data_IF_600206561442
#
_entry.id   IF_600206561442
#
_cell.length_a   1.000
_cell.length_b   1.000
_cell.length_c   1.000
_cell.angle_alpha   90.00
_cell.angle_beta   90.00
_cell.angle_gamma   90.00
#
_symmetry.space_group_name_H-M   'P 1'
#
loop_
_entity.id
_entity.type
_entity.pdbx_description
1 polymer ?
#
# COMPACT_ATOMS: atom_id res chain seq x y z
N UNK A 1 -39.95 6.25 -28.75
CA UNK A 1 -38.65 6.29 -29.76
C UNK A 1 -37.94 6.82 -28.59
N UNK A 2 -37.68 7.93 -27.88
CA UNK A 2 -37.08 8.81 -27.11
C UNK A 2 -36.54 8.03 -25.77
N UNK A 3 -37.59 7.34 -25.10
CA UNK A 3 -37.09 6.02 -24.23
C UNK A 3 -35.54 5.03 -25.11
N UNK A 4 -36.46 4.68 -25.83
CA UNK A 4 -35.37 3.59 -26.82
C UNK A 4 -34.19 4.45 -26.91
N UNK A 5 -33.72 5.60 -27.81
CA UNK A 5 -32.56 5.95 -27.80
C UNK A 5 -31.76 6.44 -26.50
N UNK A 6 -32.51 6.83 -25.68
CA UNK A 6 -32.11 6.99 -24.44
C UNK A 6 -31.48 5.74 -23.36
N UNK A 7 -32.00 4.88 -23.87
CA UNK A 7 -31.60 3.39 -23.18
C UNK A 7 -29.73 3.20 -23.97
N UNK A 8 -30.30 3.41 -25.07
CA UNK A 8 -29.34 2.88 -26.27
C UNK A 8 -27.92 3.94 -26.07
N UNK A 9 -28.09 4.92 -25.39
CA UNK A 9 -27.07 5.70 -25.26
C UNK A 9 -26.32 5.57 -24.43
N UNK A 10 -27.12 5.06 -23.45
CA UNK A 10 -26.55 5.14 -21.40
C UNK A 10 -25.80 4.02 -21.58
N UNK A 11 -26.90 2.87 -21.94
CA UNK A 11 -25.69 1.52 -22.34
C UNK A 11 -24.48 1.66 -23.35
N UNK A 12 -24.37 2.14 -24.26
CA UNK A 12 -23.35 2.48 -25.12
C UNK A 12 -22.30 3.21 -24.23
N UNK A 13 -22.23 4.40 -23.62
CA UNK A 13 -21.43 5.25 -22.82
C UNK A 13 -21.54 4.32 -21.58
N UNK A 14 -22.11 3.59 -20.71
CA UNK A 14 -21.69 2.85 -19.65
C UNK A 14 -20.67 1.81 -20.08
N UNK A 15 -20.68 1.00 -21.47
CA UNK A 15 -19.84 0.24 -21.97
C UNK A 15 -18.41 0.97 -21.98
N UNK A 16 -18.52 1.69 -22.64
CA UNK A 16 -17.21 2.89 -23.10
C UNK A 16 -16.69 3.43 -22.33
N UNK A 17 -17.16 3.59 -21.15
CA UNK A 17 -16.62 3.77 -19.64
C UNK A 17 -15.98 2.62 -18.78
N UNK A 18 -16.64 2.00 -18.84
CA UNK A 18 -16.10 0.39 -18.30
C UNK A 18 -14.95 0.21 -18.89
N UNK A 19 -14.94 -0.11 -20.44
CA UNK A 19 -13.75 -0.29 -21.14
C UNK A 19 -12.37 0.12 -20.88
N UNK A 20 -12.94 1.91 -20.78
CA UNK A 20 -11.49 2.85 -20.59
C UNK A 20 -10.97 2.77 -18.82
N UNK A 21 -12.05 1.94 -18.37
CA UNK A 21 -11.92 2.21 -16.87
C UNK A 21 -10.98 1.14 -16.29
N UNK A 22 -11.25 0.19 -17.35
CA UNK A 22 -10.37 -1.55 -16.79
C UNK A 22 -9.39 -1.31 -17.81
N UNK A 23 -9.16 -0.65 -19.11
CA UNK A 23 -7.78 -0.39 -19.63
C UNK A 23 -6.85 0.25 -18.75
N UNK A 24 -7.46 1.40 -18.57
CA UNK A 24 -6.98 2.30 -17.40
C UNK A 24 -6.18 1.65 -16.00
N UNK A 25 -7.01 0.60 -15.48
CA UNK A 25 -6.86 0.03 -13.85
C UNK A 25 -6.20 -1.09 -14.36
N UNK A 26 -5.68 -1.62 -15.80
CA UNK A 26 -4.23 -2.64 -16.19
C UNK A 26 -2.92 -1.78 -15.82
N UNK A 27 -2.86 -0.92 -16.11
CA UNK A 27 -1.39 -0.34 -16.10
C UNK A 27 -1.40 0.71 -15.27
N UNK A 28 -0.01 0.79 -15.22
CA UNK A 28 0.54 2.03 -13.71
C UNK A 28 1.95 2.58 -14.46
N UNK A 29 2.32 3.70 -13.98
CA UNK A 29 3.31 4.78 -14.69
C UNK A 29 4.26 4.68 -13.62
N UNK A 30 5.77 4.55 -13.81
CA UNK A 30 6.85 4.61 -12.90
C UNK A 30 7.37 4.86 -13.14
N UNK A 31 8.77 5.80 -12.83
CA UNK A 31 10.27 6.27 -13.17
C UNK A 31 10.99 4.95 -12.80
N UNK A 32 11.64 4.41 -14.44
CA UNK A 32 13.07 4.08 -14.01
C UNK A 32 13.75 4.58 -14.88
N UNK A 33 15.09 4.64 -13.98
CA UNK A 33 16.04 5.20 -14.55
C UNK A 33 15.87 7.08 -15.14
N UNK A 34 14.85 7.57 -14.79
CA UNK A 34 14.55 8.80 -14.91
C UNK A 34 13.87 8.66 -16.03
N UNK A 35 13.50 7.68 -16.22
CA UNK A 35 12.23 7.90 -17.78
C UNK A 35 10.89 7.48 -17.08
N UNK A 36 9.85 8.10 -17.62
CA UNK A 36 7.96 7.72 -17.22
C UNK A 36 8.45 6.10 -17.63
N UNK A 37 8.03 4.88 -17.33
CA UNK A 37 7.86 4.03 -18.05
C UNK A 37 6.11 2.82 -17.71
N UNK A 38 5.59 2.83 -18.54
CA UNK A 38 4.20 2.02 -18.36
C UNK A 38 4.53 0.92 -18.22
N UNK A 39 3.98 0.20 -17.31
CA UNK A 39 3.54 -1.12 -16.72
C UNK A 39 2.53 -1.64 -16.44
N UNK A 40 2.74 -3.21 -17.20
CA UNK A 40 1.29 -4.06 -16.89
C UNK A 40 1.19 -4.62 -15.63
N UNK A 41 0.01 -4.11 -15.11
CA UNK A 41 0.36 -4.08 -13.28
C UNK A 41 -0.43 -5.62 -13.65
N UNK A 42 -1.42 -6.63 -14.48
CA UNK A 42 -1.53 -8.18 -14.49
C UNK A 42 -0.33 -8.73 -14.78
N UNK A 43 0.63 -8.63 -15.85
CA UNK A 43 1.86 -9.23 -16.05
C UNK A 43 2.94 -9.28 -14.67
N UNK A 44 2.42 -8.19 -14.06
CA UNK A 44 3.22 -7.84 -12.49
C UNK A 44 2.76 -8.53 -11.32
N UNK A 45 1.23 -9.18 -11.68
CA UNK A 45 0.85 -10.28 -10.43
C UNK A 45 0.90 -11.52 -10.92
N UNK A 46 1.29 -11.85 -12.30
CA UNK A 46 1.35 -13.30 -12.33
C UNK A 46 2.91 -13.05 -12.23
N UNK A 47 3.97 -12.41 -12.36
CA UNK A 47 5.05 -12.47 -12.22
C UNK A 47 5.34 -12.92 -10.45
N UNK A 48 4.51 -11.65 -9.61
CA UNK A 48 4.62 -11.88 -8.09
C UNK A 48 4.21 -13.47 -7.62
N UNK A 49 2.81 -13.89 -8.03
CA UNK A 49 2.04 -14.86 -7.72
C UNK A 49 3.25 -16.12 -8.22
N UNK A 50 4.39 -16.08 -9.43
CA UNK A 50 4.68 -17.30 -9.43
C UNK A 50 6.28 -16.95 -9.38
N UNK A 51 6.53 -15.64 -8.93
CA UNK A 51 8.67 -16.18 -8.46
C UNK A 51 8.58 -15.58 -7.61
N UNK A 52 7.48 -14.61 -6.22
CA UNK A 52 7.65 -14.77 -4.82
C UNK A 52 7.28 -15.70 -4.02
N UNK A 53 6.64 -16.67 -4.55
CA UNK A 53 6.12 -17.77 -3.68
C UNK A 53 7.08 -19.12 -3.63
N UNK A 54 7.97 -18.73 -4.60
CA UNK A 54 9.39 -20.20 -4.90
C UNK A 54 10.20 -20.28 -3.61
N UNK A 55 10.30 -19.23 -3.12
CA UNK A 55 10.95 -19.04 -1.47
C UNK A 55 10.30 -19.10 -0.25
N UNK A 56 8.83 -18.42 -0.26
CA UNK A 56 8.48 -17.97 0.77
C UNK A 56 7.07 -17.65 0.58
N UNK A 57 6.41 -17.94 1.97
CA UNK A 57 4.64 -17.22 1.31
C UNK A 57 4.67 -15.86 1.25
N UNK A 58 3.61 -15.94 -0.28
CA UNK A 58 3.42 -14.28 -0.28
C UNK A 58 2.77 -13.28 0.65
N UNK A 59 2.39 -14.11 2.13
CA UNK A 59 1.70 -13.34 3.22
C UNK A 59 2.94 -12.41 3.57
N UNK A 60 3.86 -12.45 3.59
CA UNK A 60 5.36 -11.82 4.24
C UNK A 60 5.61 -10.38 2.67
N UNK A 61 4.80 -10.69 2.38
CA UNK A 61 4.91 -8.83 0.46
C UNK A 61 3.39 -8.84 0.78
N UNK A 62 2.24 -9.08 1.51
CA UNK A 62 1.04 -8.23 1.07
C UNK A 62 1.15 -8.22 2.61
N UNK A 63 1.58 -8.15 3.74
CA UNK A 63 1.78 -7.92 4.76
C UNK A 63 2.36 -6.56 5.30
N UNK A 64 3.15 -5.63 4.41
CA UNK A 64 3.53 -4.71 4.34
C UNK A 64 2.92 -3.58 2.91
N UNK A 65 2.82 -1.87 3.25
CA UNK A 65 2.95 -1.03 2.33
C UNK A 65 4.08 -0.37 2.06
N UNK A 66 4.87 -0.36 1.51
CA UNK A 66 6.09 0.56 0.99
C UNK A 66 5.71 1.42 -0.32
N UNK A 67 6.49 2.40 -0.40
CA UNK A 67 6.28 3.18 -1.35
C UNK A 67 7.18 2.80 -2.75
N UNK A 68 7.06 3.60 -3.36
CA UNK A 68 8.08 2.99 -4.85
C UNK A 68 9.21 3.14 -4.97
N UNK A 69 10.06 4.20 -4.25
CA UNK A 69 11.65 3.23 -3.86
C UNK A 69 11.42 1.95 -2.73
N UNK A 70 10.76 2.33 -1.73
CA UNK A 70 10.71 0.68 -0.91
C UNK A 70 10.83 -0.26 -1.21
N UNK A 71 9.47 -0.54 -2.32
CA UNK A 71 9.43 -1.72 -3.50
C UNK A 71 10.12 -2.06 -4.29
N UNK A 72 10.88 -1.48 -5.25
CA UNK A 72 12.11 -1.40 -5.93
C UNK A 72 13.09 -2.29 -5.51
N UNK A 73 13.70 -1.22 -3.67
CA UNK A 73 14.42 -1.97 -3.07
C UNK A 73 14.64 -3.29 -2.29
N UNK A 74 12.81 -3.55 -2.08
CA UNK A 74 12.25 -4.96 -1.66
C UNK A 74 12.48 -5.91 -2.63
N UNK A 75 12.45 -5.42 -4.13
CA UNK A 75 12.32 -6.80 -5.34
C UNK A 75 13.92 -6.95 -5.68
N UNK A 76 14.92 -5.24 -5.47
CA UNK A 76 16.91 -5.72 -6.05
C UNK A 76 16.96 -6.74 -4.69
N UNK A 77 16.68 -6.64 -3.28
CA UNK A 77 17.30 -7.80 -2.35
C UNK A 77 16.75 -9.34 -2.69
N UNK A 78 15.48 -9.21 -3.29
CA UNK A 78 15.05 -10.28 -3.27
C UNK A 78 16.08 -11.36 -4.52
N UNK A 79 16.29 -10.41 -5.56
CA UNK A 79 17.38 -10.42 -7.10
C UNK A 79 18.80 -10.62 -6.61
N UNK A 80 19.09 -10.12 -5.35
CA UNK A 80 20.41 -10.18 -4.83
C UNK A 80 20.99 -11.47 -4.20
N UNK A 81 19.90 -11.91 -3.44
CA UNK A 81 19.62 -13.59 -2.85
C UNK A 81 19.58 -14.56 -3.83
N UNK A 82 18.93 -14.44 -5.39
CA UNK A 82 18.91 -15.30 -6.52
C UNK A 82 18.99 -14.21 -7.80
N UNK A 83 19.89 -14.35 -8.28
CA UNK A 83 19.66 -13.50 -9.37
C UNK A 83 18.85 -14.00 -10.86
N UNK A 84 18.87 -15.49 -10.91
CA UNK A 84 18.17 -15.82 -11.75
C UNK A 84 16.65 -15.95 -11.38
N UNK A 85 16.16 -15.67 -10.49
CA UNK A 85 14.32 -15.77 -10.37
C UNK A 85 13.63 -14.20 -10.72
N UNK A 86 14.31 -13.09 -10.96
CA UNK A 86 13.39 -11.93 -11.93
C UNK A 86 14.72 -11.37 -12.93
N UNK A 87 14.40 -11.47 -13.78
CA UNK A 87 14.79 -10.50 -14.88
C UNK A 87 14.64 -8.80 -14.57
N UNK A 88 15.21 -8.20 -15.23
CA UNK A 88 15.20 -6.67 -15.29
C UNK A 88 13.31 -6.23 -15.52
N UNK A 89 13.32 -6.75 -16.58
CA UNK A 89 11.58 -6.39 -17.00
C UNK A 89 10.71 -6.78 -15.97
N UNK A 90 10.75 -7.92 -15.73
CA UNK A 90 9.70 -9.25 -14.67
C UNK A 90 9.65 -8.13 -13.58
N UNK A 91 11.06 -7.70 -12.93
CA UNK A 91 11.34 -7.05 -11.66
C UNK A 91 10.57 -5.81 -11.98
N UNK A 92 10.60 -4.73 -12.91
CA UNK A 92 9.85 -3.46 -13.01
C UNK A 92 8.53 -4.29 -13.11
N UNK A 93 7.92 -4.76 -13.67
CA UNK A 93 6.26 -5.65 -13.53
C UNK A 93 5.64 -5.60 -12.28
N UNK A 94 6.38 -6.84 -11.47
CA UNK A 94 6.90 -6.62 -10.08
C UNK A 94 6.68 -5.39 -9.14
N UNK A 95 7.09 -4.65 -9.41
CA UNK A 95 7.33 -3.51 -8.82
C UNK A 95 5.92 -2.62 -9.16
N UNK A 96 5.28 -2.64 -9.99
CA UNK A 96 4.11 -1.73 -10.49
C UNK A 96 2.87 -2.71 -9.74
N UNK A 97 2.84 -3.96 -10.06
CA UNK A 97 2.08 -4.52 -9.19
C UNK A 97 1.94 -4.14 -7.82
N UNK A 98 3.26 -4.10 -7.00
CA UNK A 98 3.44 -3.81 -5.82
C UNK A 98 2.94 -2.71 -5.75
N UNK A 99 3.54 -1.57 -5.91
CA UNK A 99 2.98 -0.30 -5.71
C UNK A 99 1.53 -0.03 -6.55
N UNK A 100 0.70 -0.44 -6.93
CA UNK A 100 -0.46 -0.40 -7.37
C UNK A 100 -1.15 -0.98 -6.46
N UNK A 101 -0.92 -1.89 -5.85
CA UNK A 101 -1.76 -2.39 -4.59
C UNK A 101 -1.19 -2.36 -3.20
N UNK A 102 -0.33 -2.34 -3.16
CA UNK A 102 0.60 -1.80 -1.40
C UNK A 102 1.45 -0.71 -1.35
N UNK A 103 1.50 0.18 -2.33
CA UNK A 103 1.96 1.60 -2.68
C UNK A 103 1.40 2.65 -1.74
N UNK A 104 2.05 3.06 -0.77
CA UNK A 104 1.96 4.19 0.07
C UNK A 104 2.83 5.40 -0.48
N UNK A 105 2.45 6.84 -0.72
CA UNK A 105 2.54 8.03 -1.25
C UNK A 105 2.83 8.46 0.36
N UNK A 106 4.63 8.57 0.53
CA UNK A 106 4.81 9.37 2.04
C UNK A 106 4.79 10.97 2.19
N UNK A 107 4.49 11.55 0.93
CA UNK A 107 4.23 12.76 1.00
C UNK A 107 3.11 13.09 1.10
N UNK A 108 1.80 12.40 1.30
CA UNK A 108 0.31 12.11 1.36
C UNK A 108 0.04 11.28 2.65
N UNK A 109 -0.25 11.88 3.95
CA UNK A 109 -0.83 11.50 5.36
C UNK A 109 -2.31 11.17 4.84
N UNK A 110 -2.86 10.25 5.33
CA UNK A 110 -4.12 9.94 5.32
C UNK A 110 -4.64 8.99 6.37
N UNK A 111 -5.41 9.58 7.00
CA UNK A 111 -6.31 8.69 7.92
C UNK A 111 -6.97 7.52 7.26
N UNK A 112 -7.22 7.38 6.49
CA UNK A 112 -8.39 5.81 6.02
C UNK A 112 -6.89 5.13 5.96
N UNK A 113 -5.80 5.44 5.57
CA UNK A 113 -4.66 4.35 5.66
C UNK A 113 -3.66 4.12 7.01
N UNK A 114 -4.36 5.01 7.64
CA UNK A 114 -3.15 4.77 9.01
C UNK A 114 -4.55 4.03 10.12
N UNK A 115 -5.73 3.91 9.65
CA UNK A 115 -6.60 3.10 10.07
C UNK A 115 -6.45 1.81 9.74
N UNK A 116 -6.64 1.28 8.47
CA UNK A 116 -6.07 -0.12 7.71
C UNK A 116 -5.56 -0.54 8.44
N UNK A 117 -3.72 0.13 8.58
CA UNK A 117 -2.57 0.08 8.91
C UNK A 117 -3.05 -0.78 10.58
N UNK A 118 -3.85 -0.11 11.25
CA UNK A 118 -3.86 -0.28 12.88
C UNK A 118 -5.07 -1.36 12.68
N UNK A 119 -5.85 -1.82 12.16
CA UNK A 119 -6.76 -2.55 11.99
C UNK A 119 -6.41 -4.22 11.62
N UNK A 120 -5.33 -4.04 10.70
CA UNK A 120 -4.52 -5.18 10.10
C UNK A 120 -3.02 -5.67 10.99
N UNK A 121 -3.13 -5.10 11.45
CA UNK A 121 -1.61 -5.21 12.53
C UNK A 121 -1.84 -4.95 13.93
N UNK A 122 -2.40 -4.10 14.62
CA UNK A 122 -2.21 -3.53 16.30
C UNK A 122 -3.14 -4.81 16.72
N UNK A 123 -3.75 -5.99 16.28
CA UNK A 123 -4.08 -7.18 16.98
C UNK A 123 -3.63 -8.02 17.30
N UNK A 124 -2.51 -8.36 16.37
CA UNK A 124 -1.76 -9.31 16.12
C UNK A 124 -0.70 -9.26 17.54
N UNK A 125 -0.98 -8.64 18.79
CA UNK A 125 -0.92 -9.56 20.26
C UNK A 125 -1.29 -8.86 21.24
N UNK A 126 -2.23 -8.01 21.09
CA UNK A 126 -3.60 -7.17 21.84
C UNK A 126 -4.55 -6.78 21.61
N UNK A 127 -5.95 -6.49 22.10
CA UNK A 127 -6.84 -6.26 21.43
C UNK A 127 -6.83 -4.98 20.72
N UNK A 128 -7.60 -4.75 19.98
CA UNK A 128 -7.60 -3.30 19.22
C UNK A 128 -8.60 -1.75 20.09
N UNK A 129 -9.14 -2.42 20.91
CA UNK A 129 -9.97 -1.57 22.10
C UNK A 129 -8.98 -0.60 22.86
N UNK A 130 -7.79 -0.88 23.23
CA UNK A 130 -7.02 -0.21 24.08
C UNK A 130 -6.34 1.14 23.55
N UNK A 131 -6.82 1.19 21.87
CA UNK A 131 -6.14 2.16 21.24
C UNK A 131 -7.14 3.46 21.08
N UNK A 132 -8.72 3.04 21.64
CA UNK A 132 -9.74 3.45 21.97
C UNK A 132 -9.93 4.31 22.84
N UNK A 133 -9.70 3.26 24.02
CA UNK A 133 -9.27 3.74 25.35
C UNK A 133 -8.73 4.56 26.12
N UNK A 134 -7.83 4.51 25.32
CA UNK A 134 -6.59 5.20 26.01
C UNK A 134 -6.29 7.22 25.82
N UNK A 135 -6.38 8.03 26.62
CA UNK A 135 -6.45 9.57 26.69
C UNK A 135 -4.76 9.87 25.69
N UNK A 136 -4.20 9.63 25.36
CA UNK A 136 -2.59 10.61 24.70
C UNK A 136 -2.55 11.48 23.73
N UNK A 137 -1.57 12.66 24.46
CA UNK A 137 -0.94 13.67 23.21
C UNK A 137 -0.55 12.81 22.28
N UNK A 138 -0.51 13.43 21.15
CA UNK A 138 0.58 13.20 20.02
C UNK A 138 1.86 13.03 19.84
N UNK A 139 2.80 13.15 21.13
CA UNK A 139 4.09 13.01 21.72
C UNK A 139 4.19 11.66 22.22
N UNK A 140 3.33 11.13 23.05
CA UNK A 140 2.52 9.88 23.93
C UNK A 140 2.51 8.84 23.16
N UNK A 141 1.66 9.42 21.89
CA UNK A 141 1.24 7.77 20.81
C UNK A 141 2.27 7.27 20.18
N UNK A 142 3.44 8.68 19.15
CA UNK A 142 4.34 8.79 18.75
C UNK A 142 5.26 7.46 19.69
N UNK A 143 5.68 7.82 20.69
CA UNK A 143 6.31 6.79 21.88
C UNK A 143 5.85 5.63 21.99
N UNK A 144 4.31 5.43 22.21
CA UNK A 144 3.98 4.40 22.42
C UNK A 144 4.21 3.75 21.05
N UNK A 145 4.07 3.64 19.55
CA UNK A 145 4.26 3.29 18.68
C UNK A 145 5.19 3.34 18.22
N UNK A 146 6.61 3.78 19.19
CA UNK A 146 7.60 3.25 18.80
C UNK A 146 8.53 2.11 20.01
N UNK A 147 7.80 1.91 21.22
CA UNK A 147 7.55 1.09 22.20
C UNK A 147 7.62 -0.07 21.38
N UNK A 148 5.91 -0.15 20.74
CA UNK A 148 5.73 -1.21 20.34
C UNK A 148 6.85 -1.93 19.09
N UNK A 149 7.63 -1.20 18.74
CA UNK A 149 8.31 -1.34 17.40
C UNK A 149 9.65 -1.94 17.96
N UNK A 150 10.00 -1.41 19.46
CA UNK A 150 10.84 -2.00 19.74
C UNK A 150 10.80 -3.53 20.42
N UNK A 151 10.06 -4.00 20.28
CA UNK A 151 9.13 -4.93 21.24
C UNK A 151 9.17 -6.26 20.05
N UNK A 152 8.82 -5.66 18.63
CA UNK A 152 8.56 -6.01 17.25
C UNK A 152 9.08 -5.43 16.30
N UNK A 153 10.31 -5.13 15.71
CA UNK A 153 10.93 -4.33 14.99
C UNK A 153 10.11 -4.41 13.24
N UNK A 154 9.45 -6.11 13.25
CA UNK A 154 8.89 -6.04 11.96
C UNK A 154 7.53 -5.76 12.04
N UNK A 155 6.52 -5.02 13.01
CA UNK A 155 5.27 -4.71 13.29
C UNK A 155 4.91 -3.81 12.11
N UNK A 156 5.90 -2.75 12.20
CA UNK A 156 5.81 -1.59 11.32
C UNK A 156 6.78 -0.95 10.88
N UNK A 157 6.79 -1.10 9.15
CA UNK A 157 8.07 0.04 8.83
C UNK A 157 7.78 1.12 9.27
N UNK A 158 9.11 2.22 8.27
CA UNK A 158 9.02 4.27 8.97
C UNK A 158 7.65 4.42 8.35
N UNK A 159 7.19 4.06 6.92
CA UNK A 159 6.29 4.74 6.44
C UNK A 159 4.99 4.79 7.09
N UNK A 160 4.77 3.27 7.33
CA UNK A 160 3.53 2.71 8.20
C UNK A 160 3.60 3.63 9.25
N UNK A 161 4.17 3.41 10.05
CA UNK A 161 4.15 4.03 11.55
C UNK A 161 4.26 5.33 11.51
N UNK A 162 4.45 6.78 10.22
CA UNK A 162 4.69 7.42 9.90
C UNK A 162 2.69 7.55 9.85
N UNK A 163 2.20 7.28 9.21
CA UNK A 163 0.58 7.06 8.72
C UNK A 163 -0.77 6.67 10.08
N UNK A 164 0.42 5.53 10.88
CA UNK A 164 -0.42 5.39 12.02
C UNK A 164 -0.43 6.39 13.01
N UNK A 165 1.46 7.23 13.32
CA UNK A 165 1.28 8.05 14.03
C UNK A 165 0.45 9.76 13.49
N UNK A 166 -0.01 9.67 12.50
CA UNK A 166 -0.83 10.76 11.54
C UNK A 166 -2.33 10.60 11.98
N UNK A 167 -2.64 9.33 11.75
CA UNK A 167 -4.34 8.92 12.39
C UNK A 167 -4.04 8.82 13.81
N UNK A 168 -3.49 8.21 14.71
CA UNK A 168 -3.48 8.84 15.93
C UNK A 168 -3.41 10.12 16.09
N UNK A 169 -2.62 10.74 16.16
CA UNK A 169 -2.75 12.67 16.38
C UNK A 169 -3.83 12.61 15.76
N UNK A 170 -4.09 13.38 14.55
CA UNK A 170 -5.61 13.84 14.00
C UNK A 170 -6.85 13.30 14.51
N UNK A 171 -6.87 11.97 14.79
CA UNK A 171 -8.52 11.41 15.74
C UNK A 171 -8.27 11.05 16.51
N UNK A 172 -7.23 10.70 17.63
CA UNK A 172 -7.06 10.25 18.84
C UNK A 172 -6.61 11.00 20.39
N UNK A 173 -5.37 12.37 19.59
CA UNK A 173 -4.47 12.90 20.02
C UNK A 173 -5.68 13.75 20.81
N UNK A 174 -5.50 13.93 22.35
CA UNK A 174 -6.32 14.76 22.69
C UNK A 174 -5.59 16.37 22.81
N UNK A 175 -6.33 17.06 22.18
CA UNK A 175 -5.84 18.73 22.31
C UNK A 175 -5.30 19.15 23.45
N UNK A 176 -4.13 19.78 23.63
CA UNK A 176 -3.52 20.49 24.28
C UNK A 176 -4.25 21.40 24.78
N UNK A 177 -4.77 21.86 26.42
CA UNK A 177 -5.33 22.50 26.52
C UNK A 177 -4.98 24.58 25.85
N UNK A 178 -5.03 24.93 25.25
CA UNK A 178 -4.69 26.33 25.19
C UNK A 178 -4.24 26.81 26.78
N UNK A 179 -2.71 27.46 26.84
CA UNK A 179 -2.16 27.82 28.40
C UNK A 179 -2.70 29.15 27.58
#
# INVERSE_FOLDING_TARGET
>A
MIIMVAVFMTVTLSAGYFMISTARSQYIVLSDKGRLVRVNVNIGRKVVQQKCSTCHSLERVFSYVKTEAGWRDYVSRMREKDPAILNDPEALEAVGYLVKNLGIDDTKMDVQLGMKIILEKCHKCHTLERIFTFKKTQAEWAQTVELMRSFDPHLLNNSEARQVNYYLSKILAKQKPES
#
